data_IF_992103315356
#
_entry.id   IF_992103315356
#
_cell.length_a   1.000
_cell.length_b   1.000
_cell.length_c   1.000
_cell.angle_alpha   90.00
_cell.angle_beta   90.00
_cell.angle_gamma   90.00
#
_symmetry.space_group_name_H-M   'P 1'
#
loop_
_entity.id
_entity.type
_entity.pdbx_description
1 polymer ?
#
# COMPACT_ATOMS: atom_id res chain seq x y z
N UNK A 1 -17.10 -5.94 -14.84
CA UNK A 1 -17.31 -5.53 -13.38
C UNK A 1 -18.62 -4.56 -12.30
N UNK A 2 -18.93 -5.26 -11.16
CA UNK A 2 -19.56 -5.02 -10.35
C UNK A 2 -19.75 -4.05 -9.59
N UNK A 3 -18.75 -2.74 -9.19
CA UNK A 3 -18.51 -2.03 -8.71
C UNK A 3 -18.44 -0.32 -9.14
N UNK A 4 -19.37 0.35 -8.77
CA UNK A 4 -19.62 2.05 -8.97
C UNK A 4 -18.43 2.50 -8.54
N UNK A 5 -17.08 2.17 -8.08
CA UNK A 5 -16.35 2.25 -7.44
C UNK A 5 -15.21 3.47 -8.09
N UNK A 6 -15.29 3.00 -9.43
CA UNK A 6 -14.53 2.79 -10.98
C UNK A 6 -15.14 4.82 -10.66
N UNK A 7 -16.49 5.20 -11.04
CA UNK A 7 -17.22 6.24 -11.46
C UNK A 7 -16.95 7.17 -10.39
N UNK A 8 -17.24 7.23 -9.09
CA UNK A 8 -17.46 7.64 -8.16
C UNK A 8 -16.08 8.98 -8.45
N UNK A 9 -16.99 10.18 -7.97
CA UNK A 9 -16.46 11.48 -7.96
C UNK A 9 -15.52 11.16 -6.77
N UNK A 10 -14.39 11.37 -6.07
CA UNK A 10 -13.70 12.19 -4.85
C UNK A 10 -14.57 12.61 -4.27
N UNK A 11 -15.54 13.42 -3.94
CA UNK A 11 -16.23 13.79 -2.59
C UNK A 11 -17.15 12.20 -2.59
N UNK A 12 -17.47 11.43 -3.17
CA UNK A 12 -18.32 10.02 -2.97
C UNK A 12 -17.36 9.11 -1.87
N UNK A 13 -15.85 8.91 -3.02
CA UNK A 13 -14.99 8.14 -2.69
C UNK A 13 -14.50 8.55 -0.97
N UNK A 14 -14.42 9.48 -0.59
CA UNK A 14 -13.80 10.55 0.47
C UNK A 14 -14.95 10.04 1.41
N UNK A 15 -16.30 10.36 1.19
CA UNK A 15 -17.50 10.01 1.91
C UNK A 15 -17.33 8.25 2.09
N UNK A 16 -17.14 8.00 1.34
CA UNK A 16 -16.74 6.30 2.14
C UNK A 16 -15.84 5.89 3.14
N UNK A 17 -14.59 6.77 2.36
CA UNK A 17 -13.57 6.65 3.51
C UNK A 17 -14.20 7.17 4.99
N UNK A 18 -14.71 7.98 4.96
CA UNK A 18 -14.95 8.74 6.24
C UNK A 18 -16.15 8.22 6.77
N UNK A 19 -17.40 7.66 6.42
CA UNK A 19 -18.17 6.84 6.84
C UNK A 19 -17.72 5.43 7.44
N UNK A 20 -16.61 4.97 7.05
CA UNK A 20 -16.19 3.58 7.65
C UNK A 20 -15.77 3.63 8.97
N UNK A 21 -15.41 2.63 9.63
CA UNK A 21 -14.76 2.80 11.03
C UNK A 21 -14.14 4.37 11.66
N UNK A 22 -14.82 5.02 12.28
CA UNK A 22 -14.05 6.26 12.68
C UNK A 22 -12.65 6.50 13.52
N UNK A 23 -12.52 5.17 14.26
CA UNK A 23 -11.67 4.76 15.31
C UNK A 23 -10.43 4.03 14.51
N UNK A 24 -10.59 2.83 13.65
CA UNK A 24 -9.83 2.50 12.29
C UNK A 24 -8.80 3.68 11.28
N UNK A 25 -10.01 4.42 10.86
CA UNK A 25 -9.35 5.67 10.29
C UNK A 25 -8.36 6.04 10.64
N UNK A 26 -8.36 6.89 11.71
CA UNK A 26 -7.59 7.39 12.28
C UNK A 26 -6.32 6.87 13.11
N UNK A 27 -6.55 5.83 13.21
CA UNK A 27 -5.29 4.86 13.12
C UNK A 27 -4.44 4.93 12.20
N UNK A 28 -4.90 4.56 11.00
CA UNK A 28 -4.62 4.16 9.71
C UNK A 28 -4.01 5.37 9.27
N UNK A 29 -4.61 6.50 9.47
CA UNK A 29 -3.55 8.24 9.10
C UNK A 29 -2.97 8.23 10.08
N UNK A 30 -2.28 7.91 11.26
CA UNK A 30 -1.75 8.09 11.94
C UNK A 30 -0.37 6.85 11.36
N UNK A 31 -0.37 5.51 10.74
CA UNK A 31 0.42 4.35 10.21
C UNK A 31 0.74 5.27 9.09
N UNK A 32 0.03 6.03 8.27
CA UNK A 32 0.60 6.47 6.62
C UNK A 32 1.23 7.53 6.57
N UNK A 33 0.48 8.38 7.86
CA UNK A 33 1.22 9.88 8.36
C UNK A 33 3.11 9.35 8.58
N UNK A 34 3.16 8.41 9.70
CA UNK A 34 4.20 8.31 10.36
C UNK A 34 5.16 7.58 9.10
N UNK A 35 4.89 6.72 8.41
CA UNK A 35 5.87 6.24 7.49
C UNK A 35 6.00 7.20 5.91
N UNK A 36 5.36 7.82 5.70
CA UNK A 36 5.58 9.71 4.93
C UNK A 36 6.67 9.86 5.07
N UNK A 37 6.91 10.42 6.45
CA UNK A 37 7.73 10.96 7.35
C UNK A 37 9.06 10.32 7.22
N UNK A 38 9.22 8.95 6.92
CA UNK A 38 10.56 8.17 7.02
C UNK A 38 11.14 8.46 5.52
N UNK A 39 9.85 8.24 4.49
CA UNK A 39 10.44 8.50 2.87
C UNK A 39 10.38 10.01 2.42
N UNK A 40 10.02 11.53 3.65
CA UNK A 40 10.47 12.30 3.62
C UNK A 40 12.02 12.82 2.79
N UNK A 41 11.66 13.63 1.86
CA UNK A 41 13.45 13.68 1.41
C UNK A 41 14.05 12.94 0.49
N UNK A 42 13.68 12.14 -0.09
CA UNK A 42 14.11 11.08 -1.06
C UNK A 42 15.25 10.05 -0.29
N UNK A 43 14.48 10.08 0.70
CA UNK A 43 15.32 8.85 1.41
C UNK A 43 15.46 7.41 0.72
N UNK A 44 16.52 6.87 0.65
CA UNK A 44 16.53 5.44 0.15
C UNK A 44 16.14 4.93 1.70
N UNK A 45 15.48 3.91 1.75
CA UNK A 45 15.22 2.72 2.70
C UNK A 45 16.46 1.97 3.23
N UNK A 46 17.13 2.01 2.66
CA UNK A 46 18.51 1.86 3.45
C UNK A 46 19.06 2.78 4.58
N UNK A 47 18.89 3.89 4.43
CA UNK A 47 19.43 4.78 5.29
C UNK A 47 18.31 4.93 6.44
N UNK A 48 17.29 3.47 6.61
CA UNK A 48 16.49 3.50 7.96
C UNK A 48 16.67 3.10 8.68
N UNK A 49 16.66 2.82 9.87
CA UNK A 49 16.96 1.84 11.06
C UNK A 49 16.02 1.02 11.06
N UNK A 50 16.56 -0.31 11.83
CA UNK A 50 15.96 -1.35 11.88
C UNK A 50 14.24 -1.42 12.19
N UNK A 51 13.81 -0.60 13.61
CA UNK A 51 12.61 -0.42 13.88
C UNK A 51 11.85 0.27 13.07
N UNK A 52 12.31 1.44 11.81
CA UNK A 52 11.82 1.67 10.83
C UNK A 52 11.05 0.94 9.44
N UNK A 53 12.20 0.16 9.26
CA UNK A 53 12.21 -0.64 8.37
C UNK A 53 11.07 -1.72 8.16
N UNK A 54 10.87 -2.42 9.58
CA UNK A 54 10.38 -3.16 10.56
C UNK A 54 8.43 -2.11 10.46
N UNK A 55 8.54 -0.98 10.85
CA UNK A 55 7.40 -0.31 11.27
C UNK A 55 6.46 -0.43 9.43
N UNK A 56 7.37 0.19 8.41
CA UNK A 56 7.25 -0.01 6.99
C UNK A 56 6.37 -1.49 6.61
N UNK A 57 7.22 -2.53 7.21
CA UNK A 57 7.13 -4.22 6.63
C UNK A 57 5.67 -4.08 7.47
N UNK A 58 5.34 -3.80 8.36
CA UNK A 58 3.90 -4.10 9.51
C UNK A 58 4.61 -5.49 10.38
N UNK A 59 6.09 -5.59 10.61
CA UNK A 59 6.29 -6.47 11.85
C UNK A 59 6.00 -6.41 12.99
N UNK A 60 5.86 -5.05 13.22
CA UNK A 60 5.78 -4.82 14.65
C UNK A 60 4.60 -5.32 15.58
N UNK A 61 4.75 -5.83 16.85
CA UNK A 61 3.65 -6.33 17.30
C UNK A 61 3.01 -5.35 18.48
N UNK A 62 3.68 -4.12 18.68
CA UNK A 62 3.93 -3.12 19.70
C UNK A 62 2.25 -2.00 20.09
N UNK A 63 1.45 -2.49 20.91
CA UNK A 63 0.32 -1.75 21.39
C UNK A 63 -0.55 -0.68 20.46
N UNK A 64 1.09 0.02 20.38
CA UNK A 64 1.11 1.57 19.78
C UNK A 64 1.42 1.35 18.14
N UNK A 65 1.96 0.51 17.76
CA UNK A 65 2.12 0.31 16.59
C UNK A 65 1.03 -0.08 15.28
N UNK A 66 0.31 0.96 14.78
CA UNK A 66 0.74 1.00 13.40
C UNK A 66 0.66 -0.89 12.34
N UNK A 67 1.17 -1.30 12.94
CA UNK A 67 1.18 -3.09 12.28
C UNK A 67 0.27 -3.38 12.43
N UNK A 68 -1.14 -3.69 12.44
CA UNK A 68 -2.34 -3.67 12.38
C UNK A 68 -3.10 -3.44 11.08
N UNK A 69 -2.73 -2.45 10.49
CA UNK A 69 -3.58 -1.88 9.82
C UNK A 69 -2.48 -1.71 8.60
N UNK A 70 -3.67 -2.40 7.53
CA UNK A 70 -3.04 -2.56 6.07
C UNK A 70 -2.46 -4.25 6.56
N UNK A 71 -2.94 -4.74 6.91
CA UNK A 71 -2.40 -6.23 7.27
C UNK A 71 -1.18 -6.63 7.82
N UNK A 72 -1.45 -7.38 8.84
CA UNK A 72 0.06 -7.82 9.77
C UNK A 72 1.13 -8.61 8.88
N UNK A 73 2.02 -8.17 9.24
CA UNK A 73 3.73 -9.32 8.44
C UNK A 73 3.76 -9.83 9.59
N UNK A 74 3.33 -9.77 10.61
CA UNK A 74 4.09 -10.31 11.60
C UNK A 74 4.34 -12.62 11.49
N UNK A 75 3.97 -12.97 11.04
CA UNK A 75 3.45 -14.22 10.77
C UNK A 75 4.56 -14.62 8.60
N UNK A 76 5.07 -13.26 8.81
CA UNK A 76 5.74 -13.33 7.32
C UNK A 76 7.58 -13.56 7.83
N UNK A 77 8.00 -14.74 8.06
CA UNK A 77 8.91 -15.01 8.89
C UNK A 77 10.36 -14.67 7.86
N UNK A 78 10.30 -15.42 6.47
CA UNK A 78 11.44 -15.22 5.64
C UNK A 78 11.28 -13.07 5.49
N UNK A 79 9.99 -12.52 5.39
CA UNK A 79 9.97 -10.86 5.37
C UNK A 79 11.14 -10.33 6.38
N UNK A 80 10.54 -11.05 7.71
CA UNK A 80 11.00 -10.88 8.86
C UNK A 80 12.85 -10.55 8.44
N UNK A 81 13.66 -11.75 8.50
CA UNK A 81 14.83 -12.32 8.13
C UNK A 81 15.43 -11.46 7.17
N UNK A 82 15.01 -11.00 6.31
CA UNK A 82 15.20 -10.17 5.42
C UNK A 82 15.30 -8.53 5.59
N UNK A 83 14.04 -7.97 5.67
CA UNK A 83 14.08 -6.37 5.75
C UNK A 83 15.29 -5.83 6.21
N UNK A 84 15.78 -6.05 7.55
CA UNK A 84 16.54 -5.10 7.88
C UNK A 84 17.98 -5.54 7.22
N UNK A 85 18.73 -6.50 6.61
CA UNK A 85 19.99 -7.18 6.42
C UNK A 85 20.32 -7.50 4.52
N UNK A 86 18.78 -7.20 3.92
CA UNK A 86 18.99 -7.29 2.55
C UNK A 86 19.19 -6.03 1.85
N UNK A 87 20.20 -5.43 0.93
CA UNK A 87 19.88 -4.33 0.31
C UNK A 87 19.02 -4.42 -1.05
N UNK A 88 18.66 -5.34 -1.25
CA UNK A 88 17.60 -6.05 -2.35
C UNK A 88 16.51 -5.45 -2.51
N UNK A 89 16.29 -5.39 -1.38
CA UNK A 89 14.69 -4.42 -0.66
C UNK A 89 14.68 -3.06 -1.32
N UNK A 90 15.88 -2.51 -0.07
CA UNK A 90 15.96 -0.45 -0.65
C UNK A 90 16.11 -0.71 -1.85
N UNK A 91 16.91 -1.02 -2.50
CA UNK A 91 17.03 -1.17 -4.23
C UNK A 91 15.96 -1.20 -4.89
N UNK A 92 15.02 -2.33 -4.71
CA UNK A 92 13.50 -2.59 -5.21
C UNK A 92 12.78 -1.45 -5.28
N UNK A 93 12.79 -0.61 -3.68
CA UNK A 93 11.98 0.39 -3.37
C UNK A 93 12.83 1.60 -4.09
N UNK A 94 13.73 1.70 -4.10
CA UNK A 94 14.63 3.11 -4.70
C UNK A 94 13.81 3.12 -6.80
N UNK A 95 13.53 1.97 -7.28
CA UNK A 95 12.65 2.24 -8.55
C UNK A 95 11.23 2.67 -8.66
N UNK A 96 11.41 2.89 -7.31
CA UNK A 96 9.81 3.04 -6.81
C UNK A 96 9.80 5.04 -6.97
N UNK A 97 9.51 5.98 -8.02
CA UNK A 97 9.28 7.46 -7.24
C UNK A 97 8.83 7.44 -6.03
N UNK A 98 9.15 8.82 -5.33
CA UNK A 98 8.31 8.69 -4.11
C UNK A 98 7.46 10.50 -4.03
N UNK A 99 7.58 11.14 -5.43
CA UNK A 99 6.72 11.83 -5.87
C UNK A 99 6.54 11.22 -7.31
N UNK A 100 5.22 12.30 -8.17
CA UNK A 100 4.99 12.66 -9.39
C UNK A 100 4.41 10.81 -9.85
N UNK A 101 4.90 10.33 -11.08
CA UNK A 101 4.21 9.79 -11.88
C UNK A 101 4.66 7.74 -11.75
N UNK A 102 4.22 7.16 -10.83
CA UNK A 102 4.91 5.74 -11.01
C UNK A 102 3.92 5.37 -12.39
N UNK A 103 5.22 4.52 -13.33
CA UNK A 103 4.95 3.89 -14.64
C UNK A 103 5.09 2.44 -14.54
N UNK A 104 4.45 1.43 -15.16
CA UNK A 104 4.99 0.08 -15.26
C UNK A 104 6.06 -0.45 -15.36
N UNK A 105 7.16 0.32 -15.81
CA UNK A 105 8.15 -0.13 -15.59
C UNK A 105 9.38 0.21 -14.79
N UNK A 106 8.26 1.28 -13.63
CA UNK A 106 9.20 1.31 -12.06
C UNK A 106 8.87 0.54 -11.30
N UNK A 107 7.47 -0.26 -11.55
CA UNK A 107 6.77 -1.69 -11.08
C UNK A 107 7.79 -2.81 -10.82
N UNK A 108 7.62 -3.06 -12.92
CA UNK A 108 8.86 -4.33 -13.19
C UNK A 108 9.99 -4.05 -12.51
N UNK A 109 10.38 -2.99 -12.74
CA UNK A 109 11.75 -2.92 -11.97
C UNK A 109 12.17 -3.11 -10.65
N UNK A 110 11.11 -2.73 -9.46
CA UNK A 110 10.74 -3.16 -8.29
C UNK A 110 10.46 -4.65 -7.74
N UNK A 111 9.90 -5.17 -8.80
CA UNK A 111 9.74 -6.78 -9.38
C UNK A 111 10.88 -7.47 -9.21
N UNK A 112 11.44 -6.76 -10.55
CA UNK A 112 12.95 -7.63 -10.62
C UNK A 112 13.80 -7.35 -9.43
N UNK A 113 14.41 -6.74 -8.99
CA UNK A 113 15.33 -6.15 -7.87
C UNK A 113 14.87 -6.74 -6.42
N UNK A 114 13.25 -6.62 -6.12
CA UNK A 114 12.77 -7.07 -4.81
C UNK A 114 13.19 -8.94 -4.83
N UNK A 115 12.72 -9.41 -6.11
CA UNK A 115 12.78 -10.86 -5.85
C UNK A 115 14.28 -11.55 -5.41
N UNK A 116 15.50 -10.32 -6.28
CA UNK A 116 16.62 -11.05 -5.57
C UNK A 116 16.67 -10.95 -4.33
N UNK A 117 16.31 -10.47 -3.22
CA UNK A 117 15.88 -10.56 -1.62
C UNK A 117 15.36 -11.78 -1.44
N UNK A 118 14.43 -12.61 -2.12
CA UNK A 118 13.84 -13.64 -1.70
C UNK A 118 14.10 -15.31 -2.74
N UNK A 119 15.14 -15.34 -3.09
CA UNK A 119 15.79 -16.35 -3.96
C UNK A 119 15.14 -17.75 -4.06
N UNK A 120 14.84 -17.91 -2.24
CA UNK A 120 14.20 -19.15 -1.57
C UNK A 120 12.54 -19.19 -1.64
N UNK A 121 12.19 -18.16 -2.20
CA UNK A 121 10.77 -17.53 -1.81
C UNK A 121 10.47 -16.99 -1.02
N UNK A 122 9.17 -16.11 -0.48
CA UNK A 122 8.64 -15.53 0.39
C UNK A 122 8.37 -13.70 -0.11
N UNK A 123 8.95 -13.64 -1.50
CA UNK A 123 8.35 -12.62 -1.80
C UNK A 123 7.09 -12.27 -2.12
N UNK A 124 5.80 -12.75 -1.62
CA UNK A 124 4.85 -13.47 -1.98
C UNK A 124 3.97 -11.78 -2.09
N UNK A 125 2.71 -11.62 -2.76
CA UNK A 125 1.99 -10.46 -3.31
C UNK A 125 2.13 -9.42 -1.94
N UNK A 126 1.62 -10.51 -0.68
CA UNK A 126 1.17 -9.78 0.42
C UNK A 126 2.64 -8.46 0.83
N UNK A 127 3.71 -9.40 0.95
CA UNK A 127 4.96 -8.46 1.34
C UNK A 127 4.91 -7.24 0.42
N UNK A 128 5.00 -7.62 -1.04
CA UNK A 128 5.55 -6.78 -1.69
C UNK A 128 4.22 -5.50 -1.57
N UNK A 129 2.87 -5.85 -2.00
CA UNK A 129 2.05 -4.80 -2.21
C UNK A 129 1.76 -3.80 -0.98
N UNK A 130 2.48 -4.73 0.13
CA UNK A 130 2.68 -3.76 1.66
C UNK A 130 3.60 -2.61 1.48
N UNK A 131 5.18 -3.15 1.06
CA UNK A 131 6.48 -2.23 0.91
C UNK A 131 5.96 -0.96 0.39
N UNK A 132 5.26 -1.10 -1.36
CA UNK A 132 4.43 -0.30 -1.86
C UNK A 132 3.63 0.82 -1.75
N UNK A 133 2.83 0.20 -1.08
CA UNK A 133 1.58 0.78 -0.36
C UNK A 133 2.04 1.69 0.48
N UNK A 134 3.02 1.50 1.52
CA UNK A 134 3.36 2.23 2.67
C UNK A 134 4.55 3.50 2.35
N UNK A 135 5.70 2.79 0.54
CA UNK A 135 6.10 4.14 -0.03
C UNK A 135 5.34 4.74 -1.14
N UNK A 136 4.21 4.74 -1.71
CA UNK A 136 3.44 5.27 -2.54
C UNK A 136 1.75 4.88 -2.02
N UNK A 137 0.93 5.35 -1.25
CA UNK A 137 0.15 5.38 -0.43
C UNK A 137 -1.11 5.68 -1.70
N UNK A 138 -0.78 6.79 -2.32
CA UNK A 138 -1.77 7.24 -3.01
C UNK A 138 -1.56 6.19 -4.61
N UNK A 139 -0.60 5.35 -4.83
CA UNK A 139 -0.47 4.53 -6.04
C UNK A 139 -1.13 3.14 -5.64
N UNK A 140 -0.78 2.37 -4.35
CA UNK A 140 -0.58 0.85 -4.32
C UNK A 140 -1.87 0.87 -2.95
N UNK A 141 -2.22 -0.56 -2.87
CA UNK A 141 -2.83 -1.18 -1.57
C UNK A 141 -2.28 -2.08 -1.02
N UNK A 142 -1.93 -2.11 0.24
CA UNK A 142 -1.85 -3.73 0.02
C UNK A 142 -2.79 -4.99 0.71
N UNK A 143 -2.42 -5.90 -0.23
CA UNK A 143 -3.49 -7.31 -0.56
C UNK A 143 -3.40 -8.17 0.68
N UNK A 144 -4.28 -8.02 1.81
CA UNK A 144 -4.22 -8.98 2.96
C UNK A 144 -5.78 -10.07 3.10
N UNK A 145 -5.50 -10.94 3.71
CA UNK A 145 -6.86 -11.78 4.39
C UNK A 145 -7.80 -11.39 4.32
N UNK A 146 -8.04 -10.17 4.94
CA UNK A 146 -9.43 -8.99 5.62
C UNK A 146 -9.94 -8.63 3.93
N UNK A 147 -9.14 -7.77 3.66
CA UNK A 147 -9.84 -7.07 2.15
C UNK A 147 -9.70 -7.82 1.34
N UNK A 148 -9.50 -8.85 0.96
CA UNK A 148 -9.01 -9.55 -0.42
C UNK A 148 -10.66 -10.01 -1.11
N UNK A 149 -11.41 -10.60 -0.48
CA UNK A 149 -12.70 -10.95 -0.77
C UNK A 149 -13.42 -9.53 -1.46
N UNK A 150 -13.79 -8.61 -0.46
CA UNK A 150 -13.87 -7.42 -1.03
C UNK A 150 -13.22 -6.73 -2.15
N UNK A 151 -12.05 -6.49 -2.33
CA UNK A 151 -11.19 -6.26 -3.98
C UNK A 151 -11.81 -7.18 -4.71
N UNK A 152 -11.69 -8.41 -4.25
CA UNK A 152 -11.73 -9.49 -5.64
C UNK A 152 -13.49 -9.65 -6.17
N UNK A 153 -13.97 -9.07 -5.54
CA UNK A 153 -15.42 -8.70 -5.94
C UNK A 153 -15.83 -7.61 -6.60
N UNK A 154 -15.82 -6.58 -6.24
CA UNK A 154 -15.76 -5.19 -6.85
C UNK A 154 -14.67 -5.28 -7.74
N UNK A 155 -13.30 -5.49 -8.01
CA UNK A 155 -12.20 -5.34 -9.22
C UNK A 155 -12.47 -6.77 -9.80
N UNK A 156 -13.04 -7.86 -9.64
CA UNK A 156 -13.05 -9.17 -10.65
C UNK A 156 -11.98 -9.90 -10.67
N UNK A 157 -10.97 -9.86 -9.28
CA UNK A 157 -9.86 -10.41 -9.24
C UNK A 157 -10.21 -12.09 -9.20
N UNK A 158 -9.07 -12.48 -9.82
CA UNK A 158 -8.70 -13.76 -9.76
C UNK A 158 -8.30 -13.90 -8.41
N UNK A 159 -8.81 -15.49 -7.76
CA UNK A 159 -8.42 -15.75 -6.19
C UNK A 159 -6.43 -15.53 -6.16
N UNK A 160 -5.53 -16.27 -7.58
CA UNK A 160 -4.39 -16.22 -7.29
C UNK A 160 -3.87 -14.54 -8.00
N UNK A 161 -3.47 -14.07 -7.24
CA UNK A 161 -3.09 -12.72 -7.32
C UNK A 161 -1.65 -12.25 -7.30
N UNK A 162 -0.93 -12.34 -7.81
CA UNK A 162 0.58 -12.33 -8.66
C UNK A 162 0.94 -10.80 -9.07
N UNK A 163 2.07 -10.84 -9.06
CA UNK A 163 2.94 -9.46 -9.51
C UNK A 163 1.84 -8.60 -10.97
N UNK A 164 2.17 -9.12 -12.12
CA UNK A 164 1.35 -9.14 -13.28
C UNK A 164 0.22 -8.06 -13.44
N UNK A 165 -0.87 -9.63 -11.90
CA UNK A 165 -2.69 -9.36 -12.20
C UNK A 165 -2.67 -7.99 -11.08
N UNK A 166 -1.84 -8.12 -10.07
CA UNK A 166 -1.75 -7.11 -8.95
C UNK A 166 -1.58 -5.34 -10.12
N UNK A 167 -0.80 -5.58 -10.99
CA UNK A 167 -0.63 -4.28 -11.60
C UNK A 167 -1.90 -4.08 -12.67
N UNK A 168 -1.79 -5.07 -13.22
CA UNK A 168 -2.81 -4.83 -14.70
C UNK A 168 -4.13 -5.05 -14.56
N UNK A 169 -4.47 -5.46 -13.22
CA UNK A 169 -6.21 -6.49 -13.18
C UNK A 169 -6.66 -5.10 -11.47
N UNK A 170 -5.83 -4.48 -11.16
CA UNK A 170 -6.29 -3.64 -9.99
C UNK A 170 -5.73 -2.65 -9.99
N UNK A 171 -3.90 -2.10 -9.93
CA UNK A 171 -3.73 -0.77 -9.68
C UNK A 171 -3.48 -0.38 -10.78
N UNK A 172 -4.13 -0.43 -11.91
CA UNK A 172 -4.10 0.08 -13.69
C UNK A 172 -5.98 0.46 -13.98
N UNK A 173 -6.64 -0.37 -12.60
CA UNK A 173 -8.41 0.25 -12.68
C UNK A 173 -8.19 1.07 -11.82
N UNK A 174 -7.64 1.41 -11.05
CA UNK A 174 -7.74 2.11 -10.22
C UNK A 174 -7.31 3.23 -10.11
N UNK A 175 -5.82 3.58 -10.99
CA UNK A 175 -5.33 5.09 -11.85
C UNK A 175 -6.10 5.35 -12.61
N UNK A 176 -7.20 4.41 -13.34
CA UNK A 176 -8.18 5.05 -14.39
C UNK A 176 -9.62 5.79 -13.97
N UNK A 177 -10.04 5.12 -12.45
CA UNK A 177 -10.90 5.97 -11.66
C UNK A 177 -10.65 7.62 -11.52
N UNK A 178 -12.10 7.47 -11.54
CA UNK A 178 -12.27 9.15 -11.27
C UNK A 178 -11.70 9.84 -10.28
N UNK A 179 -12.14 9.14 -8.99
CA UNK A 179 -11.76 9.61 -7.59
C UNK A 179 -9.84 9.73 -7.96
N UNK A 180 -9.35 9.46 -8.56
CA UNK A 180 -7.83 8.68 -8.03
C UNK A 180 -7.15 9.92 -8.98
N UNK A 181 -7.41 10.45 -10.26
CA UNK A 181 -7.76 11.39 -11.23
C UNK A 181 -7.94 12.89 -11.02
N UNK A 182 -8.65 12.95 -9.54
CA UNK A 182 -9.21 14.33 -8.77
C UNK A 182 -8.31 15.56 -8.58
N UNK A 183 -8.29 16.22 -8.79
CA UNK A 183 -7.75 17.13 -8.19
C UNK A 183 -7.78 17.80 -6.46
N UNK A 184 -6.27 17.38 -5.87
CA UNK A 184 -6.51 17.58 -4.79
C UNK A 184 -7.27 19.13 -4.42
N UNK A 185 -7.99 18.27 -3.29
CA UNK A 185 -9.00 19.03 -2.29
C UNK A 185 -8.03 20.42 -1.60
N UNK A 186 -9.13 21.45 -1.34
CA UNK A 186 -8.57 22.24 -0.49
C UNK A 186 -8.79 22.11 1.00
N UNK A 187 -9.55 21.81 1.52
CA UNK A 187 -9.96 21.29 2.69
C UNK A 187 -8.69 20.45 3.13
N UNK A 188 -8.07 21.04 3.98
CA UNK A 188 -7.38 19.84 4.77
C UNK A 188 -7.51 18.56 5.07
N UNK A 189 -8.83 18.23 5.66
CA UNK A 189 -9.01 16.83 6.17
C UNK A 189 -8.75 15.82 4.65
N UNK A 190 -9.76 16.55 3.72
CA UNK A 190 -9.57 15.59 2.67
C UNK A 190 -8.34 15.76 1.91
N UNK A 191 -7.43 16.66 1.55
CA UNK A 191 -5.94 16.61 1.43
C UNK A 191 -5.21 15.72 1.91
N UNK A 192 -5.49 15.21 3.64
CA UNK A 192 -4.67 14.71 3.78
C UNK A 192 -5.27 12.82 3.54
N UNK A 193 -6.42 12.79 3.42
CA UNK A 193 -6.96 11.56 2.78
C UNK A 193 -6.47 11.12 1.34
N UNK A 194 -6.88 12.20 0.86
CA UNK A 194 -6.17 12.23 -0.50
C UNK A 194 -5.02 12.16 -1.31
N UNK A 195 -3.87 12.06 -0.18
CA UNK A 195 -2.42 11.79 -0.67
C UNK A 195 -1.98 10.01 -0.14
N UNK A 196 -2.97 9.41 0.52
CA UNK A 196 -3.05 8.45 0.75
C UNK A 196 -4.56 7.43 0.05
N UNK A 197 -4.76 8.12 -0.76
CA UNK A 197 -6.18 7.82 -1.16
C UNK A 197 -6.56 6.42 -1.68
N UNK A 198 -5.72 5.45 -2.36
CA UNK A 198 -5.36 4.38 -2.81
C UNK A 198 -5.35 3.27 -1.72
N UNK A 199 -3.96 3.62 -0.69
CA UNK A 199 -4.48 3.04 0.55
C UNK A 199 -5.19 2.93 1.08
N UNK A 200 -6.02 3.79 1.20
CA UNK A 200 -7.27 3.89 2.07
C UNK A 200 -8.64 3.12 1.87
N UNK A 201 -8.50 2.22 0.52
CA UNK A 201 -9.15 1.45 0.34
C UNK A 201 -9.27 0.01 1.08
N UNK A 202 -8.22 -0.41 1.68
CA UNK A 202 -8.14 -0.88 3.12
C UNK A 202 -9.49 -0.73 3.88
N UNK A 203 -9.85 0.58 3.94
CA UNK A 203 -10.55 0.51 5.42
C UNK A 203 -12.19 0.07 4.37
N UNK A 204 -12.21 0.85 3.19
CA UNK A 204 -13.90 0.14 2.50
C UNK A 204 -13.64 -1.51 2.32
N UNK A 205 -12.57 -2.03 2.01
CA UNK A 205 -12.57 -3.53 1.54
C UNK A 205 -12.31 -4.20 2.98
N UNK A 206 -12.16 -3.73 4.35
CA UNK A 206 -11.85 -4.32 5.28
C UNK A 206 -12.70 -4.66 6.30
N UNK A 207 -12.61 -7.07 5.68
CA UNK A 207 -13.87 -7.54 6.67
C UNK A 207 -13.74 -7.53 7.94
N UNK A 208 -14.92 -7.18 9.17
CA UNK A 208 -14.14 -7.29 10.45
C UNK A 208 -13.47 -8.28 11.25
#
# INVERSE_FOLDING_TARGET
MNSDIYDLKWEDHYKKIINSNRQSLKKRLKVLQKIKNFFNEDKSFSTFSDTQRQQVAGLRKNKESVGRCFGSMCAAGKLYEHINNNIHISNALDHIPTTGIVNKKDYDKFIEEFKLAFVDGGDGIAATSRLLAMKRPDYFICLNSKNRNGLRKDFNLSSNIRYEKYWNNLITIIIYSVWWSSSCPRDNSEKQIWQFRVAMLDIIYYQQ
#
